data_IF_795819899358
#
_entry.id   IF_795819899358
#
_cell.length_a   1.000
_cell.length_b   1.000
_cell.length_c   1.000
_cell.angle_alpha   90.00
_cell.angle_beta   90.00
_cell.angle_gamma   90.00
#
_symmetry.space_group_name_H-M   'P 1'
#
loop_
_entity.id
_entity.type
_entity.pdbx_description
1 polymer ?
#
# COMPACT_ATOMS: atom_id res chain seq x y z
N UNK A 1 -30.67 -0.28 13.97
CA UNK A 1 -30.03 -0.81 14.85
C UNK A 1 -28.63 -1.44 14.42
N UNK A 2 -28.31 -2.53 14.04
CA UNK A 2 -27.14 -3.20 13.43
C UNK A 2 -25.99 -2.43 12.20
N UNK A 3 -26.94 -1.10 11.19
CA UNK A 3 -26.16 -0.17 10.61
C UNK A 3 -25.47 0.89 11.07
N UNK A 4 -26.80 1.00 12.58
CA UNK A 4 -25.76 2.41 12.89
C UNK A 4 -24.65 1.69 13.76
N UNK A 5 -24.65 0.81 14.68
CA UNK A 5 -23.40 -0.28 15.18
C UNK A 5 -22.19 -0.10 14.27
N UNK A 6 -22.59 -0.64 12.75
CA UNK A 6 -21.27 -0.47 11.64
C UNK A 6 -21.19 0.62 11.79
N UNK A 7 -21.74 1.82 11.25
CA UNK A 7 -21.42 3.22 11.23
C UNK A 7 -20.46 3.65 12.35
N UNK A 8 -20.87 2.93 14.06
CA UNK A 8 -20.15 3.91 14.81
C UNK A 8 -18.79 2.54 14.84
N UNK A 9 -18.55 1.60 14.50
CA UNK A 9 -17.62 0.84 14.26
C UNK A 9 -16.73 1.20 13.24
N UNK A 10 -16.86 1.90 12.16
CA UNK A 10 -16.07 2.68 11.29
C UNK A 10 -15.55 3.77 11.42
N UNK A 11 -16.76 4.61 12.11
CA UNK A 11 -16.14 5.69 12.92
C UNK A 11 -14.85 5.42 13.95
N UNK A 12 -15.18 4.66 14.86
CA UNK A 12 -13.74 4.26 16.11
C UNK A 12 -12.65 3.88 15.10
N UNK A 13 -12.94 2.52 14.12
CA UNK A 13 -12.16 2.58 13.46
C UNK A 13 -11.06 3.62 12.57
N UNK A 14 -11.78 4.69 12.12
CA UNK A 14 -11.02 5.98 11.24
C UNK A 14 -10.31 6.83 12.75
N UNK A 15 -10.23 6.81 13.77
CA UNK A 15 -10.09 7.47 14.79
C UNK A 15 -9.21 6.20 15.51
N UNK A 16 -8.66 5.15 15.30
CA UNK A 16 -7.75 4.41 16.28
C UNK A 16 -8.34 3.40 16.76
N UNK A 17 -9.53 3.76 17.46
CA UNK A 17 -9.98 3.17 18.88
C UNK A 17 -10.67 1.46 17.86
N UNK A 18 -9.83 0.48 17.75
CA UNK A 18 -9.69 -0.96 17.08
C UNK A 18 -10.39 -1.40 18.74
N UNK A 19 -10.34 -1.38 19.40
CA UNK A 19 -11.06 -1.97 20.76
C UNK A 19 -12.23 -1.81 20.87
N UNK A 20 -12.69 -0.57 20.59
CA UNK A 20 -14.28 -0.01 20.72
C UNK A 20 -15.00 -0.43 19.04
N UNK A 21 -14.02 -0.44 17.88
CA UNK A 21 -14.46 -0.75 16.90
C UNK A 21 -14.93 -2.07 16.56
N UNK A 22 -13.97 -3.32 17.05
CA UNK A 22 -14.53 -4.63 17.17
C UNK A 22 -15.84 -4.77 17.73
N UNK A 23 -15.80 -4.19 19.58
CA UNK A 23 -17.22 -4.46 19.75
C UNK A 23 -18.29 -4.14 18.94
N UNK A 24 -18.14 -2.63 18.60
CA UNK A 24 -19.46 -2.54 17.78
C UNK A 24 -19.78 -3.70 16.62
N UNK A 25 -18.69 -3.95 15.83
CA UNK A 25 -19.18 -4.84 15.14
C UNK A 25 -19.26 -6.14 15.21
N UNK A 26 -18.90 -6.86 16.38
CA UNK A 26 -19.44 -8.10 17.20
C UNK A 26 -21.18 -7.86 17.67
N UNK A 27 -21.11 -6.95 17.73
CA UNK A 27 -22.89 -6.63 18.52
C UNK A 27 -23.45 -6.61 16.71
N UNK A 28 -23.18 -5.77 16.26
CA UNK A 28 -23.70 -6.06 15.11
C UNK A 28 -23.81 -7.06 14.29
N UNK A 29 -22.98 -7.94 14.49
CA UNK A 29 -22.47 -9.56 14.00
C UNK A 29 -23.58 -10.53 14.98
N UNK A 30 -24.01 -10.21 15.86
CA UNK A 30 -24.76 -11.12 17.15
C UNK A 30 -26.57 -10.73 16.16
N UNK A 31 -26.37 -9.23 16.27
CA UNK A 31 -27.68 -9.10 16.16
C UNK A 31 -28.58 -9.52 14.57
N UNK A 32 -27.43 -9.29 13.51
CA UNK A 32 -27.61 -9.37 12.60
C UNK A 32 -27.88 -11.28 12.09
N UNK A 33 -27.17 -12.24 13.03
CA UNK A 33 -27.48 -13.17 12.81
C UNK A 33 -28.42 -13.74 13.42
N UNK A 34 -29.26 -12.98 14.48
CA UNK A 34 -30.66 -13.08 15.17
C UNK A 34 -31.18 -12.77 14.37
N UNK A 35 -31.66 -11.63 13.14
CA UNK A 35 -32.48 -11.39 12.37
C UNK A 35 -32.71 -11.93 11.07
N UNK A 36 -31.87 -12.81 10.69
CA UNK A 36 -31.51 -13.53 9.98
C UNK A 36 -30.48 -13.10 8.63
N UNK A 37 -30.27 -11.80 8.84
CA UNK A 37 -29.69 -10.93 7.84
C UNK A 37 -28.23 -11.43 7.51
N UNK A 38 -28.56 -12.28 6.56
CA UNK A 38 -26.92 -12.64 5.30
C UNK A 38 -26.02 -11.50 5.19
N UNK A 39 -26.56 -10.53 4.23
CA UNK A 39 -25.61 -9.51 4.01
C UNK A 39 -25.37 -8.70 5.11
N UNK A 40 -26.41 -8.55 6.53
CA UNK A 40 -25.90 -8.25 7.19
C UNK A 40 -24.75 -8.74 8.28
N UNK A 41 -24.34 -9.85 8.25
CA UNK A 41 -23.88 -10.93 8.81
C UNK A 41 -21.93 -10.65 7.88
N UNK A 42 -22.47 -10.39 6.74
CA UNK A 42 -21.45 -10.64 5.95
C UNK A 42 -20.77 -9.38 5.81
N UNK A 43 -21.34 -7.95 6.30
CA UNK A 43 -20.57 -6.86 6.04
C UNK A 43 -19.81 -6.78 7.85
N UNK A 44 -20.38 -7.38 8.58
CA UNK A 44 -19.97 -7.07 10.20
C UNK A 44 -18.43 -8.11 10.64
N UNK A 45 -18.58 -9.41 9.50
CA UNK A 45 -17.49 -9.48 9.21
C UNK A 45 -16.33 -9.36 8.35
N UNK A 46 -16.95 -8.71 7.64
CA UNK A 46 -15.80 -8.28 6.45
C UNK A 46 -14.75 -6.72 7.87
N UNK A 47 -15.75 -6.44 8.39
CA UNK A 47 -15.32 -5.38 9.27
C UNK A 47 -14.52 -5.29 10.17
N UNK A 48 -14.89 -6.82 11.03
CA UNK A 48 -13.71 -7.57 12.38
C UNK A 48 -12.79 -7.88 11.07
N UNK A 49 -12.84 -8.69 9.97
CA UNK A 49 -11.28 -8.86 9.22
C UNK A 49 -10.45 -7.51 8.89
N UNK A 50 -10.91 -6.62 8.37
CA UNK A 50 -10.25 -5.70 8.70
C UNK A 50 -9.52 -4.80 10.10
N UNK A 51 -10.03 -4.68 10.92
CA UNK A 51 -9.70 -4.65 12.38
C UNK A 51 -8.62 -5.38 12.68
N UNK A 52 -9.04 -6.83 12.64
CA UNK A 52 -8.01 -7.99 12.90
C UNK A 52 -6.63 -7.85 11.73
N UNK A 53 -7.15 -7.42 10.80
CA UNK A 53 -5.63 -7.21 9.63
C UNK A 53 -4.90 -5.58 10.20
N UNK A 54 -5.52 -5.06 10.22
CA UNK A 54 -4.58 -3.71 11.10
C UNK A 54 -4.50 -4.09 12.75
N UNK A 55 -4.62 -4.78 13.45
CA UNK A 55 -4.34 -5.40 14.14
C UNK A 55 -2.80 -6.32 14.56
N UNK A 56 -2.79 -6.58 12.83
CA UNK A 56 -1.48 -7.70 12.72
C UNK A 56 -2.13 -9.13 13.20
N UNK A 57 -3.43 -9.57 13.36
CA UNK A 57 -4.04 -10.46 13.84
C UNK A 57 -4.30 -11.07 12.53
N UNK A 58 -3.71 -11.70 11.69
CA UNK A 58 -3.65 -12.05 10.16
C UNK A 58 -4.36 -13.30 9.84
N UNK A 59 -4.05 -13.94 10.52
CA UNK A 59 -5.13 -15.24 10.44
C UNK A 59 -6.79 -15.19 11.07
N UNK A 60 -6.79 -14.41 11.60
CA UNK A 60 -8.12 -14.51 12.44
C UNK A 60 -8.93 -13.50 11.05
N UNK A 61 -8.02 -12.48 10.50
CA UNK A 61 -8.70 -11.49 9.69
C UNK A 61 -8.85 -12.47 8.07
N UNK A 62 -8.26 -13.13 7.87
CA UNK A 62 -8.13 -14.00 6.77
C UNK A 62 -9.61 -15.41 7.13
N UNK A 63 -9.90 -15.78 8.34
CA UNK A 63 -11.27 -16.72 8.53
C UNK A 63 -12.28 -15.31 8.33
N UNK A 64 -12.12 -14.20 9.21
CA UNK A 64 -13.45 -13.34 8.69
C UNK A 64 -13.83 -13.28 7.08
N UNK A 65 -12.54 -12.84 6.55
CA UNK A 65 -12.88 -12.68 4.86
C UNK A 65 -13.11 -13.89 4.42
N UNK A 66 -12.99 -14.75 4.48
CA UNK A 66 -13.25 -16.46 3.93
C UNK A 66 -14.27 -16.39 4.26
N UNK A 67 -15.71 -16.79 5.33
CA UNK A 67 -16.19 -16.17 6.06
C UNK A 67 -17.38 -14.88 5.69
N UNK A 68 -17.04 -14.00 4.97
CA UNK A 68 -17.77 -12.96 4.23
C UNK A 68 -17.88 -13.50 2.83
N UNK A 69 -17.01 -13.86 2.07
CA UNK A 69 -16.67 -13.92 1.16
C UNK A 69 -17.52 -15.20 0.48
N UNK A 70 -17.77 -16.11 1.37
CA UNK A 70 -18.88 -17.50 1.50
C UNK A 70 -20.17 -17.49 1.11
N UNK A 71 -20.50 -15.85 2.18
CA UNK A 71 -21.85 -15.82 2.04
C UNK A 71 -22.01 -14.58 0.99
N UNK A 72 -21.01 -13.71 0.62
CA UNK A 72 -21.07 -12.89 -0.98
C UNK A 72 -21.38 -14.04 -2.04
N UNK A 73 -20.87 -14.54 -2.22
CA UNK A 73 -21.11 -16.28 -3.32
C UNK A 73 -22.35 -16.23 -3.13
N UNK A 74 -22.91 -16.76 -1.94
CA UNK A 74 -24.41 -17.11 -2.55
C UNK A 74 -25.05 -16.14 -2.32
N UNK A 75 -24.89 -14.79 -2.43
CA UNK A 75 -26.15 -13.69 -2.34
C UNK A 75 -25.94 -13.11 -3.97
N UNK A 76 -24.79 -13.91 -4.90
CA UNK A 76 -23.92 -13.11 -5.82
C UNK A 76 -23.92 -11.88 -5.83
N UNK A 77 -23.19 -11.20 -4.85
CA UNK A 77 -22.51 -9.97 -4.86
C UNK A 77 -21.43 -10.02 -5.26
N UNK A 78 -21.11 -9.78 -6.56
CA UNK A 78 -20.02 -9.74 -7.32
C UNK A 78 -18.81 -8.76 -6.92
N UNK A 79 -19.20 -7.38 -6.53
CA UNK A 79 -18.06 -6.15 -6.16
C UNK A 79 -17.65 -6.78 -4.61
N UNK A 80 -18.54 -6.92 -3.88
CA UNK A 80 -18.18 -7.61 -2.81
C UNK A 80 -16.91 -8.44 -2.61
N UNK A 81 -17.29 -10.27 -3.44
CA UNK A 81 -16.71 -11.27 -3.78
C UNK A 81 -15.28 -10.88 -4.05
N UNK A 82 -14.98 -9.64 -5.01
CA UNK A 82 -13.85 -8.85 -5.88
C UNK A 82 -13.17 -8.53 -4.97
N UNK A 83 -13.41 -7.74 -3.86
CA UNK A 83 -13.18 -6.89 -2.41
C UNK A 83 -12.11 -7.56 -1.83
N UNK A 84 -13.24 -8.64 -1.38
CA UNK A 84 -12.57 -9.72 -0.06
C UNK A 84 -11.73 -10.82 -0.86
N UNK A 85 -11.76 -11.34 -2.21
CA UNK A 85 -10.42 -11.81 -2.87
C UNK A 85 -9.19 -10.99 -2.78
N UNK A 86 -9.59 -9.73 -3.34
CA UNK A 86 -8.15 -9.05 -3.08
C UNK A 86 -7.55 -8.72 -1.39
N UNK A 87 -8.63 -8.68 -0.84
CA UNK A 87 -7.98 -8.59 0.71
C UNK A 87 -7.37 -9.11 1.37
N UNK A 88 -8.14 -10.67 0.86
CA UNK A 88 -7.41 -12.17 0.75
C UNK A 88 -6.00 -12.01 0.64
N UNK A 89 -5.67 -11.43 -0.62
CA UNK A 89 -4.61 -11.46 -1.69
C UNK A 89 -3.56 -10.67 -0.82
N UNK A 90 -3.94 -9.65 0.11
CA UNK A 90 -3.52 -8.61 0.76
C UNK A 90 -2.83 -9.33 1.73
N UNK A 91 -3.49 -10.44 2.52
CA UNK A 91 -2.96 -11.33 3.27
C UNK A 91 -2.01 -12.03 3.74
N UNK A 92 -2.51 -12.61 2.35
CA UNK A 92 -1.39 -14.18 2.08
C UNK A 92 -0.23 -13.39 1.68
N UNK A 93 0.03 -12.76 0.54
CA UNK A 93 1.35 -11.33 0.36
C UNK A 93 2.01 -11.32 1.44
N UNK A 94 1.34 -10.54 2.36
CA UNK A 94 2.21 -10.78 3.46
C UNK A 94 2.37 -11.45 4.55
N UNK A 95 2.15 -12.91 4.34
CA UNK A 95 2.77 -13.87 4.55
C UNK A 95 3.60 -14.72 4.32
N UNK A 96 3.84 -14.27 3.19
CA UNK A 96 4.79 -14.24 1.97
C UNK A 96 4.71 -15.54 1.25
N UNK A 97 3.32 -15.68 1.11
CA UNK A 97 2.19 -17.09 0.18
C UNK A 97 2.37 -16.40 -0.98
N UNK A 98 2.85 -15.60 -2.18
CA UNK A 98 2.77 -14.66 -3.46
C UNK A 98 2.12 -15.59 -4.24
N UNK A 99 2.27 -17.44 -4.52
CA UNK A 99 1.67 -18.00 -5.49
C UNK A 99 0.17 -18.07 -4.92
N UNK A 100 -0.63 -17.79 -3.74
CA UNK A 100 -1.84 -18.25 -2.97
C UNK A 100 -2.32 -16.30 -2.97
N UNK A 101 -1.07 -15.50 -3.43
CA UNK A 101 -1.33 -14.12 -3.37
C UNK A 101 -2.06 -13.57 -5.01
N UNK A 102 -1.27 -14.59 -6.02
CA UNK A 102 -1.11 -14.01 -7.37
C UNK A 102 -2.86 -14.67 -7.50
N UNK A 103 -3.40 -15.89 -7.18
CA UNK A 103 -4.38 -16.70 -7.32
C UNK A 103 -5.54 -15.64 -7.03
N UNK A 104 -5.75 -15.17 -5.59
CA UNK A 104 -6.40 -14.31 -5.37
C UNK A 104 -6.82 -12.81 -6.12
N UNK A 105 -5.89 -12.22 -6.46
CA UNK A 105 -5.48 -11.59 -6.92
C UNK A 105 -6.44 -11.46 -8.60
N UNK A 106 -5.93 -12.35 -9.19
CA UNK A 106 -6.08 -13.19 -10.33
C UNK A 106 -8.15 -13.35 -10.48
N UNK A 107 -8.38 -14.11 -9.89
CA UNK A 107 -9.50 -14.06 -9.35
C UNK A 107 -10.53 -12.74 -9.02
N UNK A 108 -9.90 -11.68 -8.26
CA UNK A 108 -10.58 -10.69 -7.80
C UNK A 108 -10.32 -9.93 -9.55
N UNK A 109 -9.45 -9.69 -10.18
CA UNK A 109 -9.43 -9.11 -11.43
C UNK A 109 -10.48 -9.51 -12.49
N UNK A 110 -10.74 -10.74 -12.48
CA UNK A 110 -11.69 -11.81 -13.57
C UNK A 110 -13.23 -10.58 -12.87
N UNK A 111 -13.53 -11.17 -11.62
CA UNK A 111 -14.68 -10.91 -11.36
C UNK A 111 -14.78 -8.97 -11.72
N UNK A 112 -13.67 -8.20 -10.95
CA UNK A 112 -13.55 -7.07 -11.32
C UNK A 112 -13.81 -6.25 -13.05
N UNK A 113 -13.45 -7.43 -13.70
CA UNK A 113 -13.05 -7.09 -15.61
C UNK A 113 -14.89 -7.27 -15.70
N UNK A 114 -15.68 -8.51 -15.31
CA UNK A 114 -17.15 -8.90 -15.14
C UNK A 114 -17.62 -7.58 -15.15
N UNK A 115 -17.74 -6.86 -13.94
CA UNK A 115 -18.84 -5.51 -13.53
C UNK A 115 -18.05 -4.61 -14.08
N UNK A 116 -17.21 -4.58 -14.72
CA UNK A 116 -16.61 -3.29 -15.06
C UNK A 116 -16.26 -1.99 -14.37
N UNK A 117 -15.71 -2.61 -13.29
CA UNK A 117 -15.15 -1.71 -11.93
C UNK A 117 -13.82 -1.36 -12.73
N UNK A 118 -13.46 -0.49 -13.32
CA UNK A 118 -12.19 0.13 -13.65
C UNK A 118 -11.22 0.19 -12.81
N UNK A 119 -11.62 1.10 -11.55
CA UNK A 119 -10.35 1.50 -10.51
C UNK A 119 -10.24 0.17 -10.02
N UNK A 120 -10.55 -1.21 -9.71
CA UNK A 120 -10.71 -1.99 -9.48
C UNK A 120 -9.61 -2.68 -9.87
N UNK A 121 -9.89 -3.50 -11.43
CA UNK A 121 -9.23 -3.79 -12.49
C UNK A 121 -7.63 -2.88 -11.85
N UNK A 122 -7.60 -1.48 -11.75
CA UNK A 122 -6.39 -0.89 -12.09
C UNK A 122 -5.77 -1.63 -10.65
N UNK A 123 -6.44 -1.31 -9.74
CA UNK A 123 -5.91 -2.25 -8.09
C UNK A 123 -5.32 -3.57 -8.28
N UNK A 124 -5.90 -4.21 -9.15
CA UNK A 124 -5.50 -5.79 -8.96
C UNK A 124 -4.30 -5.90 -9.87
N UNK A 125 -4.18 -5.60 -10.68
CA UNK A 125 -3.60 -5.32 -12.10
C UNK A 125 -2.13 -4.48 -11.01
N UNK A 126 -1.97 -3.64 -10.45
CA UNK A 126 -0.85 -3.12 -9.56
C UNK A 126 -0.31 -4.40 -8.38
N UNK A 127 -1.39 -4.98 -7.51
CA UNK A 127 -0.85 -6.01 -6.81
C UNK A 127 -0.52 -7.34 -7.52
N UNK A 128 -0.70 -7.79 -8.34
CA UNK A 128 -0.32 -8.62 -9.39
C UNK A 128 1.29 -7.97 -9.66
N UNK A 129 1.10 -6.67 -10.40
CA UNK A 129 2.58 -6.55 -10.36
C UNK A 129 3.71 -6.42 -9.25
N UNK A 130 3.08 -5.64 -8.61
CA UNK A 130 3.81 -6.54 -6.97
C UNK A 130 4.07 -7.94 -6.47
N UNK A 131 3.16 -8.90 -6.95
CA UNK A 131 3.71 -10.32 -6.72
C UNK A 131 4.75 -10.37 -7.17
N UNK A 132 4.71 -10.19 -8.67
CA UNK A 132 5.63 -10.74 -9.62
C UNK A 132 7.02 -9.41 -9.43
N UNK A 133 6.83 -8.28 -8.95
CA UNK A 133 8.15 -7.66 -8.72
C UNK A 133 8.88 -8.65 -7.18
N UNK A 134 8.48 -8.83 -6.26
CA UNK A 134 8.81 -9.54 -5.26
C UNK A 134 9.36 -10.97 -5.71
N UNK A 135 8.86 -12.17 -6.70
CA UNK A 135 9.14 -12.63 -7.31
C UNK A 135 10.44 -12.85 -8.21
N UNK A 136 10.90 -11.38 -8.52
CA UNK A 136 11.81 -11.01 -9.31
C UNK A 136 11.62 -11.30 -10.74
N UNK A 137 10.40 -11.45 -11.44
CA UNK A 137 10.04 -11.49 -12.89
C UNK A 137 9.34 -10.12 -13.00
N UNK A 138 10.99 -9.19 -13.07
CA UNK A 138 10.41 -7.72 -13.17
C UNK A 138 9.85 -7.30 -14.83
N UNK A 139 9.81 -8.13 -15.67
CA UNK A 139 9.49 -8.02 -16.94
C UNK A 139 7.71 -8.52 -16.59
N UNK A 140 7.00 -9.03 -16.28
CA UNK A 140 5.86 -9.35 -15.73
C UNK A 140 5.26 -8.42 -14.88
N UNK A 141 5.93 -7.53 -13.91
CA UNK A 141 5.81 -6.98 -13.11
C UNK A 141 5.05 -5.64 -13.79
N UNK A 142 6.03 -5.22 -14.63
CA UNK A 142 6.16 -3.68 -15.84
C UNK A 142 4.74 -3.89 -16.81
N UNK A 143 4.78 -4.94 -17.11
CA UNK A 143 3.38 -5.33 -17.82
C UNK A 143 2.20 -4.73 -16.82
N UNK A 144 1.88 -5.50 -16.04
CA UNK A 144 1.00 -5.33 -15.17
C UNK A 144 0.71 -3.75 -14.75
N UNK A 145 1.99 -3.08 -14.25
CA UNK A 145 1.94 -1.66 -13.77
C UNK A 145 1.61 -1.15 -14.76
N UNK A 146 2.04 -1.34 -16.09
CA UNK A 146 1.52 -0.70 -17.52
C UNK A 146 0.50 -0.50 -17.61
N UNK A 147 -0.49 -1.48 -17.49
CA UNK A 147 -1.97 -1.58 -17.44
C UNK A 147 -2.42 -0.88 -16.50
N UNK A 148 -1.92 -1.21 -15.48
CA UNK A 148 -2.55 -0.58 -14.21
C UNK A 148 -2.76 1.33 -14.76
N UNK A 149 -1.22 1.72 -14.87
CA UNK A 149 -1.21 2.91 -15.00
C UNK A 149 -1.66 3.65 -16.34
N UNK A 150 -1.92 2.66 -16.92
CA UNK A 150 -3.08 3.54 -18.51
C UNK A 150 -4.46 3.38 -18.31
N UNK A 151 -5.01 2.65 -17.39
CA UNK A 151 -6.28 2.40 -16.57
C UNK A 151 -6.72 4.11 -16.15
N UNK A 152 -5.74 4.20 -14.51
CA UNK A 152 -5.45 5.02 -14.11
C UNK A 152 -5.25 6.13 -14.70
N UNK A 153 -4.81 6.56 -15.64
CA UNK A 153 -4.92 7.85 -16.51
C UNK A 153 -6.15 8.19 -17.55
N UNK A 154 -6.86 7.18 -18.22
CA UNK A 154 -7.87 7.41 -18.41
C UNK A 154 -9.29 7.79 -17.56
N UNK A 155 -9.16 6.77 -16.60
CA UNK A 155 -10.33 7.47 -15.07
C UNK A 155 -10.15 8.65 -14.47
N UNK A 156 -8.85 9.26 -14.26
CA UNK A 156 -8.29 10.54 -13.77
C UNK A 156 -7.79 10.25 -12.23
N UNK A 157 -6.81 8.75 -12.17
CA UNK A 157 -6.89 8.67 -10.65
C UNK A 157 -5.39 8.63 -10.46
N UNK A 158 -5.32 10.31 -10.37
CA UNK A 158 -4.22 10.23 -9.66
C UNK A 158 -2.93 10.12 -8.53
N UNK A 159 -3.80 9.46 -7.73
CA UNK A 159 -3.23 9.01 -6.47
C UNK A 159 -2.73 7.28 -6.54
N UNK A 160 -3.17 6.61 -7.67
CA UNK A 160 -3.10 5.26 -8.31
C UNK A 160 -2.01 5.33 -9.09
N UNK A 161 -1.86 6.84 -9.93
CA UNK A 161 -0.99 6.86 -11.23
C UNK A 161 0.23 7.05 -10.55
N UNK A 162 0.68 7.78 -9.43
CA UNK A 162 1.86 8.04 -8.70
C UNK A 162 2.12 6.49 -8.08
N UNK A 163 1.37 5.77 -7.94
CA UNK A 163 1.54 4.59 -6.79
C UNK A 163 2.22 3.49 -8.12
N UNK A 164 1.29 3.57 -9.18
CA UNK A 164 2.15 2.51 -10.56
C UNK A 164 3.58 2.98 -10.88
N UNK A 165 3.83 4.95 -10.92
CA UNK A 165 4.68 5.17 -11.27
C UNK A 165 5.88 5.02 -10.68
N UNK A 166 5.63 5.03 -9.40
CA UNK A 166 6.65 4.56 -8.23
C UNK A 166 6.99 2.84 -8.31
N UNK A 167 6.33 2.30 -8.72
CA UNK A 167 6.30 0.74 -9.14
C UNK A 167 7.11 0.14 -10.38
N UNK A 168 6.83 0.87 -10.92
CA UNK A 168 7.47 1.26 -12.52
C UNK A 168 9.09 1.53 -12.38
N UNK A 169 9.35 2.82 -11.72
CA UNK A 169 10.32 3.12 -10.99
C UNK A 169 11.27 2.27 -10.36
N UNK A 170 10.71 1.34 -9.72
CA UNK A 170 11.44 0.36 -8.58
C UNK A 170 11.58 -0.80 -9.75
N UNK A 171 10.79 -1.01 -10.46
CA UNK A 171 11.32 -2.30 -11.68
C UNK A 171 12.22 -1.37 -12.42
N UNK A 172 12.47 -0.28 -13.06
CA UNK A 172 13.47 -0.10 -13.79
C UNK A 172 14.96 0.35 -13.12
N UNK A 173 14.76 0.40 -11.71
CA UNK A 173 16.10 0.53 -11.27
C UNK A 173 16.24 -1.24 -10.90
N UNK A 174 16.21 -1.98 -10.53
CA UNK A 174 16.12 -3.19 -10.69
C UNK A 174 16.54 -3.92 -12.12
N UNK A 175 16.40 -3.11 -13.16
CA UNK A 175 16.24 -3.40 -14.65
C UNK A 175 17.72 -2.79 -15.28
N UNK A 176 18.53 -2.04 -14.39
CA UNK A 176 19.48 -0.98 -14.42
C UNK A 176 19.27 0.37 -14.79
N UNK A 177 18.06 0.29 -15.77
CA UNK A 177 17.58 1.64 -16.15
C UNK A 177 17.34 2.91 -14.97
N UNK A 178 18.60 3.38 -14.36
CA UNK A 178 18.56 4.33 -13.57
C UNK A 178 17.65 5.75 -14.01
N UNK A 179 18.07 6.07 -14.89
CA UNK A 179 17.44 7.33 -15.43
C UNK A 179 15.96 7.07 -16.00
N UNK A 180 15.48 6.37 -16.29
CA UNK A 180 14.18 6.07 -16.20
C UNK A 180 13.49 5.61 -15.06
N UNK A 181 14.26 4.79 -14.04
CA UNK A 181 13.55 4.76 -12.67
C UNK A 181 13.85 6.51 -12.05
N UNK A 182 14.54 7.20 -12.26
CA UNK A 182 14.51 8.49 -11.78
C UNK A 182 13.28 9.39 -12.18
N UNK A 183 12.70 9.51 -13.63
CA UNK A 183 11.76 10.05 -14.34
C UNK A 183 10.29 9.41 -13.53
N UNK A 184 10.40 8.04 -13.89
CA UNK A 184 9.10 7.61 -13.20
C UNK A 184 8.93 8.11 -11.85
N UNK A 185 9.52 8.01 -10.65
CA UNK A 185 9.91 8.41 -9.23
C UNK A 185 9.25 10.47 -9.11
N UNK A 186 9.98 11.30 -10.02
CA UNK A 186 9.71 12.34 -9.86
C UNK A 186 8.50 12.78 -10.78
N UNK A 187 7.73 12.10 -11.78
CA UNK A 187 6.39 12.16 -12.11
C UNK A 187 5.30 11.78 -10.75
N UNK A 188 5.71 10.73 -9.94
CA UNK A 188 5.07 10.21 -9.02
C UNK A 188 4.99 11.26 -7.94
N UNK A 189 6.32 11.66 -7.61
CA UNK A 189 6.58 12.91 -7.00
C UNK A 189 5.76 14.34 -6.86
N UNK A 190 5.77 14.76 -8.32
CA UNK A 190 4.80 15.72 -8.48
C UNK A 190 3.79 15.42 -8.63
N UNK A 191 3.25 14.63 -8.91
CA UNK A 191 1.48 14.28 -8.66
C UNK A 191 1.41 13.97 -7.29
N UNK A 192 1.95 13.46 -6.32
CA UNK A 192 1.81 13.10 -5.17
C UNK A 192 1.86 14.92 -4.13
N UNK A 193 2.66 15.67 -4.94
CA UNK A 193 2.50 17.13 -4.31
C UNK A 193 1.08 17.60 -4.85
N UNK A 194 0.80 17.82 -6.25
CA UNK A 194 0.09 18.18 -6.41
C UNK A 194 -1.44 18.14 -6.12
N UNK A 195 -1.80 16.29 -5.25
CA UNK A 195 -2.78 16.42 -4.63
C UNK A 195 -2.62 16.36 -2.94
N UNK A 196 -1.72 16.81 -2.88
CA UNK A 196 -1.43 16.96 -1.22
C UNK A 196 -1.04 15.48 -0.64
N UNK A 197 -0.89 14.45 -0.93
CA UNK A 197 -0.60 13.28 -0.67
C UNK A 197 0.81 13.17 0.29
N UNK A 198 1.13 13.77 1.61
CA UNK A 198 1.92 13.62 2.43
C UNK A 198 2.72 12.50 2.50
N UNK A 199 1.72 11.18 2.68
CA UNK A 199 2.59 9.86 2.76
C UNK A 199 3.22 9.06 1.61
N UNK A 200 2.13 9.48 0.34
CA UNK A 200 2.87 9.13 -0.43
C UNK A 200 4.18 9.88 -1.22
N UNK A 201 4.61 11.40 -0.88
CA UNK A 201 5.28 11.76 -0.82
C UNK A 201 6.57 11.36 -0.40
N UNK A 202 6.71 11.08 1.35
CA UNK A 202 7.87 10.28 1.57
C UNK A 202 8.16 8.71 1.26
N UNK A 203 6.70 8.47 0.71
CA UNK A 203 6.99 6.97 -0.15
C UNK A 203 8.38 7.43 -0.63
N UNK A 204 7.81 8.37 -2.10
CA UNK A 204 8.51 8.06 -2.92
C UNK A 204 10.01 9.19 -2.74
N UNK A 205 10.10 9.75 -1.48
CA UNK A 205 11.22 10.43 -1.25
C UNK A 205 12.37 8.95 -0.98
N UNK A 206 11.82 7.75 -0.06
CA UNK A 206 12.48 6.45 -0.18
C UNK A 206 13.14 6.21 -1.34
N UNK A 207 12.28 5.74 -2.48
CA UNK A 207 12.69 5.90 -3.72
C UNK A 207 14.15 6.88 -4.01
N UNK A 208 13.96 8.00 -4.34
CA UNK A 208 14.60 8.87 -4.44
C UNK A 208 16.36 8.80 -3.80
N UNK A 209 16.03 8.55 -2.91
CA UNK A 209 16.67 8.08 -1.70
C UNK A 209 18.13 6.79 -2.15
N UNK A 210 17.87 6.50 -2.91
CA UNK A 210 18.18 4.82 -3.29
C UNK A 210 18.74 5.28 -4.16
N UNK A 211 18.02 6.39 -5.13
CA UNK A 211 18.89 6.68 -6.75
C UNK A 211 20.06 7.81 -5.86
N UNK A 212 20.08 8.37 -5.55
CA UNK A 212 21.20 9.01 -4.65
C UNK A 212 22.35 8.34 -4.19
N UNK A 213 21.88 6.97 -3.52
CA UNK A 213 23.05 6.16 -3.07
C UNK A 213 23.59 5.54 -4.34
N UNK A 214 23.18 4.80 -5.30
CA UNK A 214 23.33 4.63 -6.55
C UNK A 214 24.04 5.56 -7.14
N UNK A 215 24.16 6.84 -7.24
CA UNK A 215 24.96 8.11 -7.47
C UNK A 215 25.96 8.18 -6.52
N UNK A 216 25.93 7.18 -5.69
CA UNK A 216 27.70 7.78 -4.56
C UNK A 216 26.98 9.19 -3.54
N UNK A 217 25.70 9.30 -4.02
CA UNK A 217 25.73 10.85 -3.42
C UNK A 217 25.21 10.69 -2.01
N UNK A 218 25.92 9.53 -0.62
CA UNK A 218 25.27 9.36 0.53
C UNK A 218 24.72 10.24 1.50
N UNK A 219 25.40 11.24 1.27
CA UNK A 219 24.74 12.40 2.21
C UNK A 219 23.65 12.86 1.73
N UNK A 220 22.86 13.12 0.39
CA UNK A 220 21.85 13.53 0.19
C UNK A 220 21.02 12.43 0.46
N UNK A 221 21.21 10.78 0.40
CA UNK A 221 20.30 9.47 0.36
C UNK A 221 19.97 9.67 1.67
N UNK A 222 21.38 9.84 2.63
CA UNK A 222 21.03 10.08 4.06
C UNK A 222 19.68 10.88 4.79
N UNK A 223 19.91 12.54 4.00
CA UNK A 223 19.11 13.64 4.50
C UNK A 223 17.87 13.01 3.99
N UNK A 224 17.51 12.33 2.34
CA UNK A 224 16.41 12.43 2.47
C UNK A 224 14.93 11.10 2.71
N UNK A 225 16.02 10.59 3.37
CA UNK A 225 15.49 9.04 3.87
C UNK A 225 15.08 9.49 5.60
N UNK A 226 15.75 10.09 6.13
CA UNK A 226 15.53 10.82 7.50
C UNK A 226 14.37 11.70 7.23
N UNK A 227 14.37 12.83 6.14
CA UNK A 227 13.22 13.49 5.86
C UNK A 227 11.76 12.59 6.42
N UNK A 228 11.84 11.59 4.99
CA UNK A 228 10.80 10.71 4.61
C UNK A 228 10.50 10.41 6.22
N UNK A 229 11.41 9.33 6.40
CA UNK A 229 10.74 8.90 7.78
C UNK A 229 10.53 9.59 9.33
N UNK A 230 10.89 11.15 9.35
CA UNK A 230 10.77 11.98 10.26
C UNK A 230 8.83 12.63 9.87
N UNK A 231 8.61 12.64 8.48
CA UNK A 231 7.48 13.06 7.94
C UNK A 231 6.52 11.65 8.33
N UNK A 232 6.82 10.75 8.14
CA UNK A 232 6.16 9.26 8.59
C UNK A 232 5.69 9.34 9.97
N UNK A 233 6.50 9.35 11.08
CA UNK A 233 6.70 9.60 12.37
C UNK A 233 5.87 10.64 12.75
N UNK A 234 5.62 12.02 12.32
CA UNK A 234 5.25 13.07 12.34
C UNK A 234 3.65 12.54 12.35
N UNK A 235 2.96 11.88 11.56
CA UNK A 235 1.71 11.61 10.97
C UNK A 235 0.95 10.79 11.92
N UNK A 236 2.22 9.63 12.58
CA UNK A 236 1.71 8.59 13.09
C UNK A 236 1.39 7.47 12.12
N UNK A 237 1.57 7.42 11.05
CA UNK A 237 1.75 6.07 9.98
C UNK A 237 3.01 5.60 9.84
N UNK A 238 2.78 4.31 9.13
CA UNK A 238 3.93 3.52 8.96
C UNK A 238 4.41 3.75 7.51
N UNK A 239 5.26 2.78 6.83
CA UNK A 239 5.88 2.84 5.15
C UNK A 239 5.02 1.51 5.04
N UNK A 240 4.75 1.73 3.50
CA UNK A 240 4.30 -0.08 3.09
C UNK A 240 5.17 -0.24 3.18
N UNK A 241 4.79 -2.22 3.21
CA UNK A 241 5.78 -2.28 3.67
C UNK A 241 6.85 -3.46 2.68
N UNK A 242 6.93 -2.59 1.36
CA UNK A 242 7.76 -2.99 0.27
C UNK A 242 8.69 -1.45 0.45
N UNK A 243 8.29 -0.39 0.85
CA UNK A 243 8.92 0.88 1.03
C UNK A 243 9.82 0.62 2.43
N UNK A 244 9.25 0.17 3.41
CA UNK A 244 9.87 0.09 4.64
C UNK A 244 11.35 -1.11 4.61
N UNK A 245 10.97 -2.03 3.96
CA UNK A 245 11.86 -2.84 3.36
C UNK A 245 12.88 -2.31 2.67
N UNK A 246 13.01 -1.52 1.61
CA UNK A 246 14.06 -0.37 0.85
C UNK A 246 14.54 0.00 1.50
N UNK A 247 13.77 1.10 2.53
CA UNK A 247 14.22 1.42 3.25
C UNK A 247 15.25 1.04 4.61
N UNK A 248 15.05 0.19 5.25
CA UNK A 248 15.84 -0.45 5.92
C UNK A 248 17.02 -1.31 5.19
N UNK A 249 16.88 -1.69 3.78
CA UNK A 249 18.22 -1.81 3.24
C UNK A 249 19.04 -0.69 2.85
N UNK A 250 18.31 0.08 2.49
CA UNK A 250 19.32 1.56 2.38
C UNK A 250 19.64 1.83 3.39
N UNK A 251 19.28 1.91 4.73
CA UNK A 251 20.25 2.30 5.72
C UNK A 251 21.34 1.78 5.96
N UNK A 252 21.01 0.48 6.33
CA UNK A 252 22.23 -0.93 6.51
C UNK A 252 23.68 -0.07 5.46
N UNK A 253 22.84 -0.37 4.27
CA UNK A 253 24.13 0.13 3.47
C UNK A 253 24.89 1.82 3.84
N UNK A 254 24.14 2.58 3.82
CA UNK A 254 24.75 4.29 4.22
C UNK A 254 25.01 3.63 5.51
N UNK A 255 24.90 2.63 6.39
CA UNK A 255 25.84 2.82 7.73
C UNK A 255 27.21 2.15 7.79
N UNK A 256 27.33 1.29 6.28
CA UNK A 256 28.59 0.83 6.27
C UNK A 256 29.34 1.46 5.20
N UNK A 257 28.87 2.40 4.32
CA UNK A 257 29.78 3.41 3.63
C UNK A 257 30.07 4.70 4.32
N UNK A 258 29.53 4.92 5.08
CA UNK A 258 29.60 6.38 6.00
C UNK A 258 30.40 6.15 7.73
N UNK A 259 30.68 6.93 8.07
CA UNK A 259 31.39 7.44 9.64
C UNK A 259 30.37 7.34 10.57
N UNK A 260 30.24 7.09 11.47
CA UNK A 260 29.29 7.07 12.23
C UNK A 260 28.88 8.82 12.62
N UNK A 261 29.87 9.46 13.05
CA UNK A 261 29.75 11.21 12.69
C UNK A 261 29.01 11.81 11.74
N UNK A 262 29.61 11.09 10.71
CA UNK A 262 29.27 12.01 9.09
C UNK A 262 27.42 11.29 9.26
N UNK A 263 27.24 10.00 9.27
CA UNK A 263 25.81 9.42 9.35
C UNK A 263 24.69 10.40 10.13
N UNK A 264 25.23 10.18 11.32
CA UNK A 264 24.21 10.86 12.44
C UNK A 264 24.28 12.26 12.20
N UNK A 265 25.38 12.95 11.52
CA UNK A 265 24.90 14.54 11.10
C UNK A 265 24.10 14.68 10.22
N UNK A 266 24.22 14.31 9.23
CA UNK A 266 23.51 13.97 7.87
C UNK A 266 21.94 13.77 8.09
N UNK A 267 21.75 12.55 9.44
CA UNK A 267 20.53 12.14 9.69
C UNK A 267 19.87 13.26 10.36
N UNK A 268 20.71 13.50 11.23
CA UNK A 268 19.48 15.13 11.68
C UNK A 268 19.33 16.07 11.07
N UNK A 269 20.13 16.99 9.79
CA UNK A 269 19.97 17.24 9.29
C UNK A 269 18.85 16.93 7.91
N UNK A 270 18.20 15.99 7.83
CA UNK A 270 17.17 14.95 7.24
C UNK A 270 16.00 15.42 8.05
N UNK A 271 15.82 14.74 9.69
CA UNK A 271 14.86 15.13 10.57
C UNK A 271 14.16 15.81 10.77
N UNK A 272 15.43 17.33 10.46
CA UNK A 272 14.84 18.81 10.64
C UNK A 272 14.47 19.18 8.95
N UNK A 273 14.68 18.31 8.52
CA UNK A 273 14.03 18.94 7.03
C UNK A 273 12.80 18.89 6.71
N UNK A 274 12.04 20.44 6.62
CA UNK A 274 10.47 20.68 6.04
C UNK A 274 10.70 19.36 4.60
N UNK A 275 9.63 18.71 4.08
CA UNK A 275 9.04 18.10 3.55
C UNK A 275 9.23 19.32 1.88
N UNK A 276 8.49 19.86 1.89
CA UNK A 276 8.66 21.10 0.44
C UNK A 276 10.40 20.94 0.27
N UNK A 277 11.69 21.45 1.16
CA UNK A 277 12.99 21.21 0.95
C UNK A 277 13.67 20.14 0.82
N UNK A 278 12.52 18.85 1.25
CA UNK A 278 12.91 17.40 0.55
C UNK A 278 12.69 17.02 -0.57
N UNK A 279 11.59 17.68 -1.13
CA UNK A 279 11.00 17.05 -2.39
C UNK A 279 11.93 18.27 -3.28
N UNK A 280 12.55 19.25 -2.76
CA UNK A 280 13.56 20.17 -3.88
C UNK A 280 14.94 19.49 -3.91
N UNK A 281 15.28 18.87 -2.74
CA UNK A 281 16.83 17.98 -2.87
C UNK A 281 16.70 16.55 -3.84
N UNK A 282 15.34 16.47 -3.14
CA UNK A 282 14.94 15.05 -4.41
C UNK A 282 15.02 15.32 -6.25
N UNK A 283 14.65 16.39 -6.51
CA UNK A 283 14.50 16.56 -7.88
C UNK A 283 16.20 16.87 -8.42
N UNK A 284 17.04 17.12 -7.08
CA UNK A 284 18.41 17.35 -7.44
C UNK A 284 19.34 15.39 -7.53
N UNK A 285 18.38 14.72 -7.68
CA UNK A 285 18.85 13.25 -8.03
C UNK A 285 19.60 12.70 -9.03
#
# INVERSE_FOLDING_TARGET
>A
MASNMNNLGCLSTFQGDYEQAKKYHEESLAYNKDIGSKMGVAISMGNLGMIAFNQGEYEQAKKYYEESLAIRKELGNRKGMADYMHNLGGIVYTQGDYEQAKKYFEDSLAVRKEIGNRIGIADSLNNLGGVMYTQGDYEQAKTYFEESLAIRKDIGDKRGMADSLNNLGSVARHSGDHEQAKKYHEESLEIKKEIGDKPGIANTLIYLALLFELNKNYFNAVKLLYAAEHTVKSMGIVFDVNVEKEKNELTARLTELLSDAEFEKYREEGEKMTLEKACRLAMEC
#
